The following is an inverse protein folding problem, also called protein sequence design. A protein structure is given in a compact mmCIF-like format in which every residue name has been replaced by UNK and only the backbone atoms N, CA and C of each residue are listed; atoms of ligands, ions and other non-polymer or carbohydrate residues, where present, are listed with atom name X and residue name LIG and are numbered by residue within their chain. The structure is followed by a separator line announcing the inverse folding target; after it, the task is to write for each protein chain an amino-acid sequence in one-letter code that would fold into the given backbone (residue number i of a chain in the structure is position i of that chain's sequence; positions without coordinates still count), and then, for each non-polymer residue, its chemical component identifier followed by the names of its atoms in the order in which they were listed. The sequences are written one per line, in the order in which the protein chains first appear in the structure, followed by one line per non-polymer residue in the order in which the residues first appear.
data_IF_232048476959
#
_entry.id   IF_232048476959
#
_cell.length_a   1.000
_cell.length_b   1.000
_cell.length_c   1.000
_cell.angle_alpha   90.00
_cell.angle_beta   90.00
_cell.angle_gamma   90.00
#
_symmetry.space_group_name_H-M   'P 1'
#
loop_
_entity.id
_entity.type
_entity.pdbx_description
1 polymer ?
#
# COMPACT_ATOMS: atom_id res chain seq x y z
N UNK A 1 -2.46 1.12 -7.70
CA UNK A 1 -2.71 0.83 -6.22
C UNK A 1 -2.24 2.11 -5.47
N UNK A 2 -3.23 1.73 -4.06
CA UNK A 2 -2.45 2.59 -2.83
C UNK A 2 -2.21 1.19 -1.55
N UNK A 3 -0.85 0.78 -1.52
CA UNK A 3 -0.57 0.08 -0.81
C UNK A 3 0.73 0.22 0.12
N UNK A 4 0.31 0.54 1.37
CA UNK A 4 1.55 1.01 2.63
C UNK A 4 0.85 1.79 3.55
N UNK A 5 1.66 2.12 4.63
CA UNK A 5 1.13 2.81 5.78
C UNK A 5 0.86 3.89 5.96
N UNK A 6 -0.26 4.40 6.92
CA UNK A 6 -0.09 5.71 7.04
C UNK A 6 1.37 6.33 7.69
N UNK A 7 1.40 7.50 6.67
CA UNK A 7 3.04 8.21 7.23
C UNK A 7 2.85 8.68 8.70
N UNK A 8 1.63 9.43 9.61
CA UNK A 8 1.24 9.34 11.00
C UNK A 8 0.63 8.76 11.56
N UNK A 9 -0.11 7.56 11.16
CA UNK A 9 -0.69 6.34 12.00
C UNK A 9 0.07 5.39 11.94
N UNK A 10 0.86 4.65 12.44
CA UNK A 10 1.57 3.37 12.12
C UNK A 10 0.65 2.18 12.47
N UNK A 11 -0.40 2.49 12.86
CA UNK A 11 -1.89 1.38 13.42
C UNK A 11 -2.47 1.54 11.63
N UNK A 12 -2.43 1.90 11.51
CA UNK A 12 -2.94 2.02 9.49
C UNK A 12 -2.29 1.87 8.16
N UNK A 13 -2.66 1.12 8.06
CA UNK A 13 -2.04 0.44 6.46
C UNK A 13 -3.44 0.33 5.26
N UNK A 14 -3.13 1.06 4.34
CA UNK A 14 -3.97 1.00 3.07
C UNK A 14 -3.57 -0.09 1.91
N UNK A 15 -4.46 -0.40 1.55
CA UNK A 15 -5.02 -1.39 0.42
C UNK A 15 -6.46 -0.93 -0.25
N UNK A 16 -5.96 0.38 -1.28
CA UNK A 16 -7.54 0.85 -2.20
C UNK A 16 -6.83 1.15 -3.75
N UNK A 17 -7.64 1.96 -4.50
CA UNK A 17 -7.45 2.50 -5.77
C UNK A 17 -7.03 1.54 -6.31
N UNK A 18 -7.61 0.01 -6.44
CA UNK A 18 -7.29 -0.80 -7.60
C UNK A 18 -7.77 -0.77 -9.26
N UNK A 19 -8.42 0.70 -9.36
CA UNK A 19 -8.77 0.77 -10.80
C UNK A 19 -9.67 -0.28 -11.55
N UNK A 20 -10.66 -0.95 -10.79
CA UNK A 20 -10.91 -2.05 -12.09
C UNK A 20 -10.54 -3.78 -12.19
N UNK A 21 -8.82 -3.74 -11.73
CA UNK A 21 -8.18 -4.88 -12.49
C UNK A 21 -7.58 -5.67 -10.93
N UNK A 22 -7.85 -4.98 -9.65
CA UNK A 22 -7.28 -5.84 -8.24
C UNK A 22 -7.78 -6.82 -7.91
N UNK A 23 -8.20 -7.43 -8.57
CA UNK A 23 -9.32 -8.34 -7.66
C UNK A 23 -7.85 -10.28 -8.09
N UNK A 24 -7.07 -10.01 -9.48
CA UNK A 24 -6.30 -11.13 -9.97
C UNK A 24 -5.01 -10.84 -8.66
N UNK A 25 -4.95 -9.73 -8.31
CA UNK A 25 -4.04 -9.46 -7.21
C UNK A 25 -4.14 -9.77 -5.42
N UNK A 26 -5.56 -10.41 -5.46
CA UNK A 26 -6.28 -10.31 -4.13
C UNK A 26 -5.33 -11.48 -3.00
N UNK A 27 -4.54 -12.22 -3.29
CA UNK A 27 -3.86 -13.45 -2.62
C UNK A 27 -2.15 -12.38 -2.18
N UNK A 28 -1.83 -12.05 -2.99
CA UNK A 28 -0.81 -11.18 -2.43
C UNK A 28 -0.94 -10.25 -2.35
N UNK A 29 -1.97 -9.17 -2.19
CA UNK A 29 -2.40 -8.32 -1.51
C UNK A 29 -2.46 -8.56 -0.39
N UNK A 30 -3.00 -9.50 -0.07
CA UNK A 30 -3.84 -10.59 1.41
C UNK A 30 -2.49 -10.14 2.34
N UNK A 31 -1.35 -11.13 1.25
CA UNK A 31 0.03 -11.44 1.95
C UNK A 31 0.86 -10.16 2.79
N UNK A 32 0.35 -9.55 1.71
CA UNK A 32 1.42 -7.97 1.82
C UNK A 32 0.59 -7.57 3.19
N UNK A 33 -0.75 -7.33 3.34
CA UNK A 33 -1.04 -6.52 4.37
C UNK A 33 -1.24 -7.53 5.75
N UNK A 34 -1.16 -8.55 5.29
CA UNK A 34 -1.15 -9.35 6.94
C UNK A 34 0.43 -8.80 7.74
N UNK A 35 1.40 -8.89 6.57
CA UNK A 35 2.75 -8.15 6.68
C UNK A 35 2.89 -7.19 7.14
N UNK A 36 1.97 -5.78 6.54
CA UNK A 36 2.10 -4.55 6.73
C UNK A 36 1.55 -4.51 8.45
N UNK A 37 0.66 -4.83 8.59
CA UNK A 37 -0.41 -4.94 9.97
C UNK A 37 0.46 -5.67 11.14
N UNK A 38 1.14 -6.80 10.71
CA UNK A 38 2.12 -7.81 11.95
C UNK A 38 3.38 -6.98 11.94
N UNK A 39 4.20 -6.11 10.71
CA UNK A 39 5.55 -6.36 10.91
C UNK A 39 5.96 -4.68 10.21
N UNK A 40 4.72 -4.13 9.89
CA UNK A 40 5.05 -2.97 9.70
C UNK A 40 5.75 -2.98 8.32
N UNK A 41 6.02 -3.84 7.58
CA UNK A 41 7.00 -4.09 6.20
C UNK A 41 6.54 -5.36 6.02
N UNK A 42 6.84 -5.69 4.16
CA UNK A 42 6.59 -6.60 3.37
C UNK A 42 7.86 -7.15 2.82
N UNK A 43 8.17 -7.99 2.09
CA UNK A 43 9.19 -8.44 1.48
C UNK A 43 8.91 -7.83 0.02
N UNK A 44 7.50 -8.08 -0.74
CA UNK A 44 7.30 -7.52 -1.86
C UNK A 44 7.76 -5.97 -1.87
N UNK A 45 8.50 -5.68 -2.95
CA UNK A 45 8.28 -4.12 -3.43
C UNK A 45 7.18 -3.52 -4.43
N UNK A 46 7.04 -2.99 -3.10
CA UNK A 46 5.71 -1.74 -3.37
C UNK A 46 5.75 -0.55 -3.25
N UNK A 47 7.28 -0.13 -3.65
CA UNK A 47 7.40 1.16 -3.94
C UNK A 47 6.38 1.94 -4.58
N UNK A 48 6.45 1.62 -5.58
CA UNK A 48 5.28 1.86 -6.96
C UNK A 48 4.16 2.35 -6.43
N UNK A 49 3.48 2.08 -4.99
CA UNK A 49 2.23 1.68 -4.71
C UNK A 49 2.41 2.77 -3.45
N UNK A 50 2.90 2.98 -2.67
CA UNK A 50 3.54 4.19 -1.74
C UNK A 50 2.70 5.27 -1.83
N UNK A 51 1.52 5.30 -0.71
CA UNK A 51 0.70 6.39 -0.33
C UNK A 51 1.71 7.73 -0.61
N UNK A 52 2.28 7.83 -0.23
CA UNK A 52 3.50 9.17 -0.17
C UNK A 52 3.81 9.16 -1.62
N UNK A 53 3.52 8.56 -2.42
CA UNK A 53 3.83 8.84 -4.09
C UNK A 53 3.20 10.47 -4.70
N UNK A 54 1.96 10.70 -3.78
CA UNK A 54 1.32 12.02 -4.31
C UNK A 54 1.86 13.31 -3.84
N UNK A 55 2.50 13.15 -2.54
CA UNK A 55 2.57 14.43 -1.89
C UNK A 55 3.93 14.67 -3.10
N UNK A 56 5.02 14.35 -3.93
CA UNK A 56 5.82 14.56 -4.59
C UNK A 56 5.39 15.43 -5.91
N UNK A 57 3.91 14.96 -5.95
CA UNK A 57 2.99 15.35 -7.67
C UNK A 57 1.90 16.65 -6.76
N UNK A 58 2.31 16.82 -5.56
CA UNK A 58 1.45 18.19 -4.99
C UNK A 58 1.81 19.58 -5.10
N UNK A 59 3.48 19.42 -5.49
CA UNK A 59 4.66 20.58 -5.83
C UNK A 59 4.12 21.54 -6.87
N UNK A 60 3.23 21.42 -7.48
CA UNK A 60 2.94 22.19 -9.14
C UNK A 60 1.96 22.93 -8.35
#
# INVERSE_FOLDING_TARGET
FIIGRHPAHPQVSFAAGFSGHGFKFCPVVGEIMADLVERGSTPHDVSLFDPARFQAARRR
#
